data_IF_986583588707
#
_entry.id   IF_986583588707
#
_cell.length_a   1.000
_cell.length_b   1.000
_cell.length_c   1.000
_cell.angle_alpha   90.00
_cell.angle_beta   90.00
_cell.angle_gamma   90.00
#
_symmetry.space_group_name_H-M   'P 1'
#
loop_
_entity.id
_entity.type
_entity.pdbx_description
1 polymer ?
#
# COMPACT_ATOMS: atom_id res chain seq x y z
N UNK A 1 -19.34 -3.90 6.45
CA UNK A 1 -17.61 -3.72 7.08
C UNK A 1 -17.34 -2.24 7.50
N UNK A 2 -16.03 -2.47 7.96
CA UNK A 2 -15.71 -1.47 8.97
C UNK A 2 -15.46 0.21 8.09
N UNK A 3 -16.15 1.54 7.85
CA UNK A 3 -15.71 2.58 7.88
C UNK A 3 -14.91 3.37 8.49
N UNK A 4 -14.58 2.93 9.96
CA UNK A 4 -13.42 3.41 11.09
C UNK A 4 -12.48 4.04 10.30
N UNK A 5 -11.39 3.31 9.85
CA UNK A 5 -10.06 3.98 9.28
C UNK A 5 -10.57 4.92 7.87
N UNK A 6 -11.65 5.43 7.24
CA UNK A 6 -12.18 6.13 6.84
C UNK A 6 -12.40 7.88 7.94
N UNK A 7 -12.68 7.96 8.96
CA UNK A 7 -13.48 8.76 9.70
C UNK A 7 -12.48 9.54 9.59
N UNK A 8 -12.90 11.03 9.97
CA UNK A 8 -11.85 12.39 9.43
C UNK A 8 -10.61 12.41 10.81
N UNK A 9 -9.60 12.50 10.92
CA UNK A 9 -8.76 12.81 11.50
C UNK A 9 -7.84 14.11 11.16
N UNK A 10 -7.00 14.36 12.09
CA UNK A 10 -5.95 15.59 12.20
C UNK A 10 -5.08 15.29 10.81
N UNK A 11 -4.32 14.26 10.73
CA UNK A 11 -3.58 14.45 9.51
C UNK A 11 -4.24 14.40 7.75
N UNK A 12 -5.78 14.35 7.89
CA UNK A 12 -6.59 14.77 6.79
C UNK A 12 -6.01 15.93 5.60
N UNK A 13 -5.75 16.53 6.80
CA UNK A 13 -5.30 18.19 5.45
C UNK A 13 -3.66 17.49 5.45
N UNK A 14 -3.16 17.03 5.82
CA UNK A 14 -1.45 16.83 5.61
C UNK A 14 -1.76 16.51 3.98
N UNK A 15 -0.67 17.40 3.12
CA UNK A 15 0.30 17.74 2.21
C UNK A 15 0.27 16.12 1.48
N UNK A 16 0.25 15.65 0.29
CA UNK A 16 0.66 14.18 -0.04
C UNK A 16 1.44 14.62 -1.33
N UNK A 17 3.07 14.64 -1.17
CA UNK A 17 3.76 14.54 -2.63
C UNK A 17 4.62 13.33 -3.15
N UNK A 18 4.22 12.63 -2.44
CA UNK A 18 4.65 10.88 -3.03
C UNK A 18 4.15 10.05 -2.40
N UNK A 19 3.20 8.99 -3.07
CA UNK A 19 2.91 7.63 -2.46
C UNK A 19 4.05 6.54 -2.74
N UNK A 20 4.26 6.30 -1.65
CA UNK A 20 5.38 5.03 -1.80
C UNK A 20 4.62 3.79 -1.67
N UNK A 21 4.84 2.28 -2.41
CA UNK A 21 4.28 1.38 -2.06
C UNK A 21 5.54 0.72 -1.09
N UNK A 22 5.98 0.06 -0.08
CA UNK A 22 6.37 -0.43 0.83
C UNK A 22 6.18 -1.55 0.90
N UNK A 23 7.49 -3.01 1.12
CA UNK A 23 7.17 -3.94 0.99
C UNK A 23 7.99 -4.94 2.35
N UNK A 24 7.33 -5.52 3.06
CA UNK A 24 7.98 -5.34 4.97
C UNK A 24 8.13 -6.95 4.62
N UNK A 25 9.05 -7.57 5.34
CA UNK A 25 9.66 -8.72 6.01
C UNK A 25 8.90 -8.92 7.13
N UNK A 26 8.08 -9.72 7.14
CA UNK A 26 7.39 -10.98 8.23
C UNK A 26 7.84 -11.39 9.29
N UNK A 27 9.26 -11.72 8.80
CA UNK A 27 10.39 -12.82 9.31
C UNK A 27 11.46 -13.11 8.55
N UNK A 28 12.72 -13.66 9.55
CA UNK A 28 13.66 -13.72 8.46
C UNK A 28 13.24 -15.13 7.37
N UNK A 29 13.90 -15.43 6.34
CA UNK A 29 13.87 -16.36 5.77
C UNK A 29 14.63 -17.82 6.15
N UNK A 30 13.64 -18.65 6.50
CA UNK A 30 13.99 -19.58 7.52
C UNK A 30 15.24 -20.44 7.16
N UNK A 31 15.81 -21.16 7.43
CA UNK A 31 16.92 -21.74 6.99
C UNK A 31 16.65 -23.11 5.98
N UNK A 32 16.40 -23.04 4.86
CA UNK A 32 15.85 -24.22 4.01
C UNK A 32 14.41 -23.81 3.14
N UNK A 33 13.88 -22.57 4.00
CA UNK A 33 13.24 -21.95 3.15
C UNK A 33 13.09 -20.84 2.15
N UNK A 34 12.67 -21.21 1.02
CA UNK A 34 12.47 -20.53 -0.35
C UNK A 34 11.77 -18.90 -0.53
N UNK A 35 11.28 -18.28 0.67
CA UNK A 35 10.63 -17.25 0.47
C UNK A 35 10.23 -16.47 1.70
N UNK A 36 10.25 -15.56 1.58
CA UNK A 36 9.62 -14.40 3.18
C UNK A 36 8.54 -14.28 3.00
N UNK A 37 8.02 -14.22 4.05
CA UNK A 37 6.43 -13.76 4.08
C UNK A 37 6.39 -12.46 3.81
N UNK A 38 6.16 -11.36 2.73
CA UNK A 38 6.23 -10.17 2.73
C UNK A 38 4.54 -9.84 2.97
N UNK A 39 4.46 -8.55 3.76
CA UNK A 39 3.74 -7.57 3.51
C UNK A 39 3.45 -6.02 2.87
N UNK A 40 2.63 -6.21 1.93
CA UNK A 40 2.76 -4.81 1.26
C UNK A 40 1.66 -3.95 1.69
N UNK A 41 2.19 -2.51 1.65
CA UNK A 41 1.26 -1.47 2.28
C UNK A 41 1.76 -0.25 1.64
N UNK A 42 0.74 0.91 1.86
CA UNK A 42 1.02 2.07 0.59
C UNK A 42 1.23 3.22 2.28
N UNK A 43 2.38 3.94 1.83
CA UNK A 43 2.47 5.77 2.69
C UNK A 43 2.51 6.37 1.94
N UNK A 44 1.61 7.29 2.27
CA UNK A 44 1.68 8.82 1.67
C UNK A 44 2.72 9.64 2.61
N UNK A 45 3.35 10.30 1.47
CA UNK A 45 4.57 10.89 2.41
C UNK A 45 4.43 12.30 2.22
N UNK A 46 5.00 13.62 3.05
CA UNK A 46 4.56 14.92 2.28
C UNK A 46 5.76 15.55 2.39
N UNK A 47 6.48 16.60 2.12
CA UNK A 47 7.40 16.72 1.07
C UNK A 47 8.39 17.30 2.49
N UNK A 48 7.71 18.01 3.75
CA UNK A 48 8.41 18.37 4.38
C UNK A 48 8.03 17.59 5.95
N UNK A 49 8.06 16.70 6.16
CA UNK A 49 7.32 15.88 7.37
C UNK A 49 8.34 15.14 7.38
N UNK A 50 9.29 14.91 8.65
CA UNK A 50 9.53 13.35 9.02
C UNK A 50 8.84 11.90 8.91
N UNK A 51 7.44 12.35 9.14
CA UNK A 51 6.52 11.24 9.22
C UNK A 51 5.84 10.64 8.06
N UNK A 52 5.12 9.48 7.46
CA UNK A 52 4.09 9.03 7.09
C UNK A 52 3.00 8.33 7.66
N UNK A 53 2.10 8.73 6.33
CA UNK A 53 0.81 7.55 6.82
C UNK A 53 0.56 6.61 6.34
N UNK A 54 0.56 5.82 6.98
CA UNK A 54 0.00 4.25 6.56
C UNK A 54 -1.11 3.88 6.44
N UNK A 55 -1.58 3.74 5.19
CA UNK A 55 -2.48 2.74 4.37
C UNK A 55 -1.84 0.96 4.78
N UNK A 56 -2.21 0.11 5.45
CA UNK A 56 -2.16 -0.41 5.87
C UNK A 56 -3.87 -1.84 5.64
N UNK A 57 -3.61 -2.60 4.57
CA UNK A 57 -4.92 -3.68 4.32
C UNK A 57 -4.53 -5.14 5.07
N UNK A 58 -4.76 -5.19 6.11
CA UNK A 58 -4.72 -6.57 6.99
C UNK A 58 -5.83 -7.67 6.98
N UNK A 59 -5.55 -9.23 6.69
CA UNK A 59 -6.27 -9.78 7.02
C UNK A 59 -7.24 -9.67 8.48
N UNK A 60 -8.87 -10.34 8.61
CA UNK A 60 -9.49 -10.10 9.49
C UNK A 60 -10.79 -11.64 9.14
N UNK A 61 -10.32 -12.45 10.18
CA UNK A 61 -10.98 -13.26 10.11
C UNK A 61 -10.80 -13.95 8.53
N UNK A 62 -11.69 -14.97 7.96
CA UNK A 62 -11.25 -16.37 6.73
C UNK A 62 -10.82 -15.46 5.56
N UNK A 63 -11.56 -14.12 5.37
CA UNK A 63 -11.76 -13.77 4.32
C UNK A 63 -11.92 -12.18 3.85
N UNK A 64 -11.70 -11.34 4.74
CA UNK A 64 -12.36 -9.96 5.08
C UNK A 64 -11.13 -8.96 5.33
N UNK A 65 -10.27 -7.92 4.41
CA UNK A 65 -9.37 -7.11 4.85
C UNK A 65 -10.41 -5.95 5.72
N UNK A 66 -9.40 -5.44 6.60
CA UNK A 66 -9.69 -4.35 6.82
C UNK A 66 -8.34 -3.36 7.25
N UNK A 67 -9.26 -2.22 6.46
CA UNK A 67 -8.03 -0.94 6.29
C UNK A 67 -7.74 -0.53 7.56
N UNK A 68 -6.33 -0.48 7.78
CA UNK A 68 -6.06 0.60 8.70
C UNK A 68 -5.43 2.00 8.28
N UNK A 69 -5.87 3.07 9.16
CA UNK A 69 -4.70 4.64 8.72
C UNK A 69 -4.39 4.67 9.90
N UNK A 70 -2.58 5.15 9.81
CA UNK A 70 -2.27 5.39 11.34
C UNK A 70 -0.91 6.27 10.58
N UNK A 71 -0.58 7.29 11.10
CA UNK A 71 0.57 8.17 11.49
C UNK A 71 2.21 7.18 11.78
N UNK A 72 3.06 7.29 11.84
CA UNK A 72 3.98 6.73 11.75
C UNK A 72 5.39 7.53 11.63
N UNK A 73 6.15 7.68 12.86
CA UNK A 73 6.76 8.70 13.35
C UNK A 73 8.55 8.48 11.84
N UNK A 74 8.68 8.03 11.35
CA UNK A 74 9.17 7.68 10.26
C UNK A 74 8.51 7.81 8.56
N UNK A 75 9.47 7.60 7.65
CA UNK A 75 9.16 7.40 6.26
C UNK A 75 9.51 6.21 5.76
N UNK A 76 9.99 5.43 6.35
CA UNK A 76 10.31 3.82 6.05
C UNK A 76 10.66 3.18 6.66
N UNK A 77 9.94 2.09 6.97
CA UNK A 77 9.98 0.78 7.76
C UNK A 77 11.65 0.15 8.21
N UNK A 78 12.25 -0.02 9.55
CA UNK A 78 13.52 -0.84 9.27
C UNK A 78 13.05 -2.44 8.65
N UNK A 79 12.12 -2.48 8.96
CA UNK A 79 11.40 -4.11 8.28
C UNK A 79 11.35 -3.74 6.55
N UNK A 80 11.31 -2.58 5.97
CA UNK A 80 11.41 -2.53 4.31
C UNK A 80 12.32 -3.27 3.47
N UNK A 81 11.97 -4.42 2.97
CA UNK A 81 12.95 -4.69 2.16
C UNK A 81 13.07 -4.29 0.82
N UNK A 82 11.88 -3.73 0.73
CA UNK A 82 11.92 -2.62 -1.07
C UNK A 82 10.90 -1.64 -0.70
N UNK A 83 10.88 -0.78 -1.23
CA UNK A 83 9.98 0.10 -1.79
C UNK A 83 9.93 0.78 -2.99
N UNK A 84 8.45 1.75 -3.73
CA UNK A 84 8.63 2.08 -5.02
C UNK A 84 7.94 3.74 -4.69
N UNK A 85 8.55 4.56 -5.05
CA UNK A 85 7.74 5.52 -5.22
C UNK A 85 7.24 5.92 -6.53
N UNK A 86 5.87 6.75 -6.45
CA UNK A 86 5.06 7.38 -7.31
C UNK A 86 5.11 8.87 -6.62
N UNK A 87 5.31 9.99 -7.82
CA UNK A 87 5.42 11.50 -7.20
C UNK A 87 4.25 11.83 -7.65
N UNK A 88 3.50 12.58 -7.06
CA UNK A 88 2.15 13.16 -6.76
C UNK A 88 2.18 13.90 -7.94
N UNK A 89 1.66 14.79 -8.70
CA UNK A 89 2.18 15.81 -10.23
C UNK A 89 2.23 17.13 -9.50
N UNK A 90 3.03 17.88 -9.83
CA UNK A 90 3.90 19.20 -8.90
C UNK A 90 2.58 20.23 -9.42
N UNK A 91 1.50 20.24 -10.27
CA UNK A 91 0.53 20.96 -10.00
C UNK A 91 -0.56 20.44 -9.35
N UNK A 92 -0.73 19.20 -8.59
CA UNK A 92 -1.33 19.11 -7.57
C UNK A 92 -1.49 19.11 -6.48
N UNK A 93 -2.69 20.10 -6.19
CA UNK A 93 -2.56 20.28 -4.25
C UNK A 93 -3.11 18.82 -3.84
N UNK A 94 -2.70 17.78 -3.31
CA UNK A 94 -3.64 16.21 -2.73
C UNK A 94 -3.23 15.99 -1.49
N UNK A 95 -4.32 15.62 -0.26
CA UNK A 95 -4.44 15.52 0.73
C UNK A 95 -4.56 14.02 1.11
N UNK A 96 -4.11 13.46 2.64
CA UNK A 96 -4.51 12.86 2.73
C UNK A 96 -5.92 12.28 2.58
N UNK A 97 -6.70 13.80 3.01
CA UNK A 97 -8.10 13.12 3.03
C UNK A 97 -8.91 13.23 1.41
N UNK A 98 -8.13 13.28 0.60
CA UNK A 98 -8.69 13.18 -1.01
C UNK A 98 -7.93 11.91 -1.30
N UNK A 99 -7.10 11.44 -0.81
CA UNK A 99 -6.77 9.86 -1.27
C UNK A 99 -7.82 9.01 -0.46
N UNK A 100 -8.24 9.19 0.83
CA UNK A 100 -8.98 8.59 1.73
C UNK A 100 -10.59 8.51 1.10
N UNK A 101 -10.57 9.81 0.33
CA UNK A 101 -12.08 9.94 -0.46
C UNK A 101 -12.30 9.07 -1.81
N UNK A 102 -11.17 8.81 -2.61
CA UNK A 102 -10.87 7.78 -3.72
C UNK A 102 -11.12 6.42 -3.08
N UNK A 103 -10.18 6.28 -2.29
CA UNK A 103 -10.40 4.67 -1.46
C UNK A 103 -12.07 4.15 -0.89
N UNK A 104 -12.69 5.38 -0.71
CA UNK A 104 -13.67 5.55 -0.04
C UNK A 104 -14.82 5.03 -1.35
N UNK A 105 -14.80 5.78 -2.38
CA UNK A 105 -15.26 6.47 -3.48
C UNK A 105 -15.56 4.16 -4.49
N UNK A 106 -14.24 4.29 -3.98
CA UNK A 106 -14.23 2.98 -5.07
C UNK A 106 -14.08 1.98 -4.28
N UNK A 107 -15.17 1.96 -3.43
CA UNK A 107 -14.53 0.40 -1.96
C UNK A 107 -13.74 -0.22 -1.64
N UNK A 108 -12.40 0.27 -1.84
CA UNK A 108 -11.20 0.09 -1.70
C UNK A 108 -11.08 -0.89 0.09
N UNK A 109 -11.77 -0.14 1.18
CA UNK A 109 -12.08 -0.75 2.36
C UNK A 109 -12.94 -1.90 2.30
N UNK A 110 -13.75 -2.15 1.40
CA UNK A 110 -14.54 -3.58 1.17
C UNK A 110 -13.79 -4.29 0.64
N UNK A 111 -12.47 -4.72 0.96
CA UNK A 111 -11.40 -5.55 0.38
C UNK A 111 -11.85 -6.97 0.87
N UNK A 112 -12.06 -7.59 0.24
CA UNK A 112 -12.23 -9.35 0.72
C UNK A 112 -10.72 -9.97 0.06
N UNK A 113 -10.14 -10.09 1.44
CA UNK A 113 -8.93 -10.90 1.30
C UNK A 113 -8.93 -12.49 0.81
N UNK A 114 -7.64 -13.26 0.59
CA UNK A 114 -7.47 -14.56 0.11
C UNK A 114 -6.73 -15.15 1.23
N UNK A 115 -7.00 -16.52 1.12
CA UNK A 115 -6.67 -17.21 2.38
C UNK A 115 -4.71 -16.83 2.84
N UNK A 116 -4.56 -16.93 1.87
CA UNK A 116 -2.65 -16.53 2.08
C UNK A 116 -2.41 -15.49 1.65
N UNK A 117 -3.01 -14.31 0.97
CA UNK A 117 -2.46 -13.17 0.06
C UNK A 117 -3.31 -12.05 -0.19
N UNK A 118 -2.86 -11.33 -0.89
CA UNK A 118 -4.12 -10.32 -1.74
C UNK A 118 -3.56 -8.61 -1.06
N UNK A 119 -2.36 -8.68 -0.38
CA UNK A 119 -1.94 -7.01 0.13
C UNK A 119 -1.30 -6.44 -0.83
N UNK A 120 -0.68 -7.02 -2.29
CA UNK A 120 -0.33 -6.70 -3.20
C UNK A 120 -1.40 -6.60 -4.41
N UNK A 121 -2.24 -7.37 -4.85
CA UNK A 121 -3.33 -6.81 -5.28
C UNK A 121 -4.23 -5.33 -5.19
N UNK A 122 -4.28 -5.56 -3.59
CA UNK A 122 -5.08 -4.55 -3.05
C UNK A 122 -3.82 -3.02 -2.89
N UNK A 123 -2.84 -3.12 -2.65
CA UNK A 123 -1.56 -1.70 -2.89
C UNK A 123 -1.55 -1.53 -4.43
N UNK A 124 -1.72 -2.72 -5.63
CA UNK A 124 -1.69 -1.85 -7.16
C UNK A 124 -3.20 -1.06 -7.26
N UNK A 125 -4.00 -1.77 -7.04
CA UNK A 125 -5.18 -1.10 -6.97
C UNK A 125 -5.21 0.35 -7.03
N UNK A 126 -4.86 0.53 -5.47
CA UNK A 126 -4.44 1.67 -4.70
C UNK A 126 -3.68 2.83 -6.01
N UNK A 127 -2.82 2.34 -6.18
CA UNK A 127 -2.10 2.49 -7.35
C UNK A 127 -2.95 3.01 -8.68
N UNK A 128 -3.06 2.13 -8.87
CA UNK A 128 -4.32 2.68 -10.43
C UNK A 128 -5.74 3.48 -10.14
N UNK A 129 -6.20 3.53 -9.06
CA UNK A 129 -7.10 4.45 -8.66
C UNK A 129 -6.42 5.69 -8.39
N UNK A 130 -5.10 6.24 -7.95
CA UNK A 130 -4.53 7.45 -8.12
C UNK A 130 -3.97 7.92 -9.50
N UNK A 131 -3.71 6.70 -10.29
CA UNK A 131 -3.34 7.20 -12.05
C UNK A 131 -4.86 7.24 -12.19
N UNK A 132 -5.91 6.60 -12.26
CA UNK A 132 -6.71 7.02 -13.06
C UNK A 132 -7.39 8.35 -12.64
N UNK A 133 -7.29 8.77 -11.10
CA UNK A 133 -7.76 10.36 -10.84
C UNK A 133 -6.59 11.48 -11.20
N UNK A 134 -5.61 11.20 -12.17
CA UNK A 134 -4.33 12.40 -12.29
C UNK A 134 -3.64 12.67 -11.06
N UNK A 135 -3.64 11.87 -10.11
CA UNK A 135 -2.95 11.99 -8.87
C UNK A 135 -1.20 11.32 -9.15
N UNK A 136 -1.09 10.71 -9.71
CA UNK A 136 0.15 10.05 -10.09
C UNK A 136 0.47 10.39 -11.80
N UNK A 137 1.33 9.48 -12.30
CA UNK A 137 1.88 8.93 -13.64
C UNK A 137 0.77 7.81 -14.13
N UNK A 138 0.27 8.60 -15.65
CA UNK A 138 -0.67 7.55 -15.95
C UNK A 138 -0.37 6.13 -16.02
N UNK A 139 1.01 5.82 -16.18
CA UNK A 139 1.94 4.31 -15.67
C UNK A 139 2.04 3.83 -14.65
N UNK A 140 1.80 4.42 -13.48
CA UNK A 140 2.26 4.10 -12.26
C UNK A 140 1.47 2.22 -11.60
N UNK A 141 0.58 2.25 -12.12
CA UNK A 141 -0.10 0.93 -12.19
C UNK A 141 0.19 -0.31 -12.75
N UNK A 142 1.18 0.16 -14.20
CA UNK A 142 2.01 -0.63 -14.75
C UNK A 142 3.04 -0.90 -14.23
N UNK A 143 3.89 0.00 -13.74
CA UNK A 143 4.65 0.18 -13.17
C UNK A 143 5.06 -0.67 -11.73
N UNK A 144 4.19 -0.63 -11.14
CA UNK A 144 4.14 -2.04 -9.96
C UNK A 144 3.98 -2.87 -10.33
N UNK A 145 3.01 -2.93 -11.48
CA UNK A 145 2.59 -4.22 -11.61
C UNK A 145 3.83 -5.27 -11.96
N UNK A 146 5.24 -4.84 -12.62
CA UNK A 146 6.02 -5.37 -13.05
C UNK A 146 6.61 -6.00 -12.23
N UNK A 147 6.68 -5.29 -10.34
CA UNK A 147 7.55 -5.91 -9.63
C UNK A 147 6.19 -6.62 -8.60
N UNK A 148 5.11 -6.56 -8.89
CA UNK A 148 4.38 -7.14 -7.80
C UNK A 148 4.23 -8.73 -7.55
N UNK A 149 4.64 -9.44 -8.69
CA UNK A 149 4.84 -10.55 -8.88
C UNK A 149 6.44 -10.78 -8.02
N UNK A 150 7.30 -10.52 -7.57
CA UNK A 150 8.53 -10.47 -6.18
C UNK A 150 8.30 -10.79 -5.00
N UNK A 151 8.35 -11.76 -4.52
CA UNK A 151 9.39 -11.57 -3.27
C UNK A 151 10.25 -11.24 -2.40
N UNK A 152 10.79 -10.29 -2.05
CA UNK A 152 11.96 -9.56 -1.40
C UNK A 152 12.01 -10.54 0.20
N UNK A 153 13.22 -9.72 0.03
CA UNK A 153 14.52 -10.41 1.42
C UNK A 153 15.16 -9.27 1.42
N UNK A 154 16.17 -9.31 2.45
CA UNK A 154 17.14 -8.43 2.60
C UNK A 154 18.24 -8.89 2.16
N UNK A 155 18.46 -10.27 1.83
CA UNK A 155 19.55 -11.28 1.61
C UNK A 155 20.16 -12.10 0.17
N UNK A 156 18.88 -12.29 -0.22
CA UNK A 156 18.46 -13.19 -1.54
C UNK A 156 17.88 -12.43 -2.02
N UNK A 157 18.02 -12.43 -3.75
CA UNK A 157 17.52 -12.12 -4.55
C UNK A 157 16.23 -12.03 -4.78
N UNK A 158 15.32 -11.27 -5.30
CA UNK A 158 14.04 -11.21 -5.37
C UNK A 158 13.55 -12.64 -6.30
N UNK A 159 12.34 -13.27 -5.52
CA UNK A 159 12.07 -14.55 -6.00
C UNK A 159 10.46 -14.05 -6.76
N UNK A 160 10.03 -14.54 -7.83
CA UNK A 160 8.90 -14.77 -8.25
C UNK A 160 8.10 -15.63 -7.23
N UNK A 161 6.65 -14.91 -7.46
CA UNK A 161 5.78 -15.61 -6.73
C UNK A 161 4.27 -15.38 -7.35
N UNK A 162 3.12 -16.00 -7.39
CA UNK A 162 2.14 -15.92 -7.70
C UNK A 162 1.00 -14.57 -6.88
N UNK A 163 0.62 -13.85 -7.30
CA UNK A 163 -0.05 -12.78 -6.73
C UNK A 163 -1.40 -13.71 -6.39
N UNK A 164 -2.19 -13.42 -5.38
CA UNK A 164 -3.45 -14.00 -5.02
C UNK A 164 -4.49 -12.73 -5.26
N UNK A 165 -5.45 -13.01 -5.99
CA UNK A 165 -6.25 -11.94 -6.54
C UNK A 165 -7.64 -11.83 -5.67
N UNK A 166 -7.75 -10.94 -4.51
CA UNK A 166 -9.13 -10.69 -3.94
C UNK A 166 -10.39 -9.55 -4.95
N UNK A 167 -11.35 -9.63 -4.21
CA UNK A 167 -12.52 -8.81 -4.86
C UNK A 167 -12.80 -7.57 -3.69
N UNK A 168 -13.17 -6.93 -3.97
CA UNK A 168 -14.19 -5.66 -3.74
C UNK A 168 -15.64 -5.54 -3.70
N UNK A 169 -16.38 -5.26 -2.99
CA UNK A 169 -17.94 -5.38 -2.48
C UNK A 169 -18.35 -3.75 -2.35
#
# INVERSE_FOLDING_TARGET
MSTEALQPKPYDSHEVSTVRVVVHALGPVKRGASISYNHWTVSLLSPNSPHSIRLDMQPSGPRNGTLIITELPYLVSTRATAYFDFLVYPDKSVTVGNVKDILRFNGRHRYSMTEHGGCQWWCWNVIKDLSNAAILGPNAGDELWAVLHNNFSFYVPPMQHQIEIGTFY
#
